data_IF_789695042647
#
_entry.id   IF_789695042647
#
_cell.length_a   1.000
_cell.length_b   1.000
_cell.length_c   1.000
_cell.angle_alpha   90.00
_cell.angle_beta   90.00
_cell.angle_gamma   90.00
#
_symmetry.space_group_name_H-M   'P 1'
#
loop_
_entity.id
_entity.type
_entity.pdbx_description
1 polymer ?
#
# COMPACT_ATOMS: atom_id res chain seq x y z
N UNK A 1 -8.62 -40.56 53.72
CA UNK A 1 -8.03 -41.39 53.92
C UNK A 1 -6.58 -40.92 52.64
N UNK A 2 -5.69 -40.35 53.12
CA UNK A 2 -4.56 -40.22 54.54
C UNK A 2 -3.66 -41.45 53.99
N UNK A 3 -2.49 -40.83 53.07
CA UNK A 3 -1.30 -40.22 53.93
C UNK A 3 -0.46 -40.47 52.92
N UNK A 4 0.62 -40.03 52.64
CA UNK A 4 1.89 -39.05 53.90
C UNK A 4 3.24 -38.44 53.03
N UNK A 5 3.59 -37.26 52.79
CA UNK A 5 4.50 -36.80 53.71
C UNK A 5 6.01 -37.04 53.63
N UNK A 6 6.88 -36.19 53.34
CA UNK A 6 7.93 -34.94 54.10
C UNK A 6 9.14 -35.77 53.53
N UNK A 7 9.76 -34.54 53.81
CA UNK A 7 10.05 -33.43 54.32
C UNK A 7 11.45 -32.70 54.34
N UNK A 8 11.70 -31.66 53.85
CA UNK A 8 12.44 -30.70 54.24
C UNK A 8 14.19 -30.54 54.54
N UNK A 9 15.65 -30.01 54.50
CA UNK A 9 15.60 -28.64 55.33
C UNK A 9 17.06 -28.94 55.02
N UNK A 10 17.59 -27.53 54.43
CA UNK A 10 18.48 -26.40 54.89
C UNK A 10 20.33 -27.05 55.22
N UNK A 11 21.02 -26.62 54.66
CA UNK A 11 22.07 -25.13 55.36
C UNK A 11 23.51 -24.73 54.90
N UNK A 12 23.51 -23.84 55.29
CA UNK A 12 24.72 -22.87 54.75
C UNK A 12 26.06 -23.11 55.53
N UNK A 13 26.87 -22.60 55.01
CA UNK A 13 28.04 -22.65 55.45
C UNK A 13 29.60 -21.34 54.45
N UNK A 14 30.37 -20.66 54.89
CA UNK A 14 31.03 -19.38 54.63
C UNK A 14 32.13 -19.97 54.76
N UNK A 15 32.98 -19.25 54.37
CA UNK A 15 35.08 -19.28 54.77
C UNK A 15 35.61 -19.01 53.17
N UNK A 16 36.36 -18.20 52.89
CA UNK A 16 36.67 -17.04 53.28
C UNK A 16 38.63 -17.61 53.15
N UNK A 17 39.48 -17.73 52.14
CA UNK A 17 40.66 -17.18 52.48
C UNK A 17 41.18 -16.47 51.42
N UNK A 18 42.03 -15.13 51.44
CA UNK A 18 43.02 -15.05 50.43
C UNK A 18 44.33 -15.10 51.15
N UNK A 19 45.44 -14.88 50.55
CA UNK A 19 46.23 -13.63 51.15
C UNK A 19 47.09 -12.97 49.89
N UNK A 20 47.49 -11.95 50.40
CA UNK A 20 48.20 -10.74 49.92
C UNK A 20 50.00 -11.18 49.32
N UNK A 21 50.13 -10.45 48.24
CA UNK A 21 51.96 -10.11 48.57
C UNK A 21 52.18 -8.61 47.78
N UNK A 22 52.66 -7.63 48.24
CA UNK A 22 53.06 -6.62 47.35
C UNK A 22 54.39 -6.54 46.83
N UNK A 23 54.22 -5.63 45.99
CA UNK A 23 55.58 -4.80 45.67
C UNK A 23 55.61 -4.15 44.88
N UNK A 24 56.35 -2.92 44.85
CA UNK A 24 56.40 -1.65 44.62
C UNK A 24 57.45 -1.54 43.42
N UNK A 25 57.19 -0.36 42.03
CA UNK A 25 58.31 0.02 41.77
C UNK A 25 57.98 0.77 40.73
N UNK A 26 58.03 1.96 40.74
CA UNK A 26 58.28 3.12 39.64
C UNK A 26 58.55 3.14 38.12
N UNK A 27 58.11 4.59 37.97
CA UNK A 27 58.41 5.59 36.52
C UNK A 27 58.60 4.34 35.18
N UNK A 28 57.41 5.13 34.47
CA UNK A 28 58.25 6.02 33.14
C UNK A 28 56.82 6.88 32.20
N UNK A 29 56.27 8.07 31.97
CA UNK A 29 55.99 8.70 31.20
C UNK A 29 56.17 7.94 29.85
N UNK A 30 55.21 8.05 29.30
CA UNK A 30 55.30 7.87 27.32
C UNK A 30 53.76 7.93 27.19
N UNK A 31 53.37 9.29 26.41
CA UNK A 31 52.27 9.85 25.47
C UNK A 31 51.58 9.10 24.62
N UNK A 32 50.36 7.36 25.09
CA UNK A 32 50.25 7.11 24.04
C UNK A 32 48.80 7.83 23.35
N UNK A 33 49.05 8.53 22.38
CA UNK A 33 48.00 9.18 21.24
C UNK A 33 47.10 8.38 21.52
N UNK A 34 45.55 8.77 21.78
CA UNK A 34 44.61 7.82 21.45
C UNK A 34 44.23 8.47 20.28
N UNK A 35 44.34 7.94 19.41
CA UNK A 35 44.11 7.45 18.01
C UNK A 35 42.36 7.88 17.96
N UNK A 36 41.50 8.68 18.33
CA UNK A 36 40.23 8.64 18.24
C UNK A 36 39.80 7.97 16.86
N UNK A 37 39.30 6.49 16.85
CA UNK A 37 38.78 5.91 16.07
C UNK A 37 37.17 6.62 15.29
N UNK A 38 37.86 7.33 14.12
CA UNK A 38 36.29 7.63 13.17
C UNK A 38 35.42 6.47 13.28
N UNK A 39 34.34 6.52 13.62
CA UNK A 39 33.73 5.97 12.98
C UNK A 39 33.64 6.45 11.23
N UNK A 40 33.80 5.32 10.54
CA UNK A 40 33.91 4.83 8.94
C UNK A 40 32.65 3.75 8.77
N UNK A 41 31.93 4.54 8.89
CA UNK A 41 30.70 3.88 7.77
C UNK A 41 30.16 5.14 6.72
N UNK A 42 30.58 4.58 5.77
CA UNK A 42 29.79 5.59 4.83
C UNK A 42 28.27 5.73 4.67
N UNK A 43 27.50 7.19 5.25
CA UNK A 43 25.93 6.63 5.56
C UNK A 43 25.93 6.38 4.26
N UNK A 44 24.18 5.20 4.16
CA UNK A 44 24.25 5.04 3.20
C UNK A 44 23.20 5.96 2.31
N UNK A 45 23.87 6.59 1.39
CA UNK A 45 23.40 8.03 1.18
C UNK A 45 23.04 7.91 -0.18
N UNK A 46 22.59 8.50 -0.75
CA UNK A 46 22.45 9.00 -2.59
C UNK A 46 23.72 10.01 -2.73
N UNK A 47 24.78 9.37 -3.25
CA UNK A 47 25.94 10.60 -2.84
C UNK A 47 26.15 11.30 -4.29
N UNK A 48 25.24 11.99 -4.75
CA UNK A 48 25.58 13.62 -6.03
C UNK A 48 24.05 13.81 -5.89
N UNK A 49 22.68 12.92 -5.59
CA UNK A 49 21.72 13.84 -5.47
C UNK A 49 21.66 15.63 -4.80
N UNK A 50 21.98 14.91 -3.54
CA UNK A 50 22.16 16.39 -2.96
C UNK A 50 22.67 17.67 -3.61
N UNK A 51 24.12 17.69 -4.26
CA UNK A 51 24.92 18.50 -4.71
C UNK A 51 23.56 18.55 -6.42
N UNK A 52 23.31 17.62 -6.81
CA UNK A 52 22.30 17.79 -7.93
C UNK A 52 21.25 18.71 -7.77
N UNK A 53 20.20 18.80 -6.83
CA UNK A 53 19.21 19.56 -6.36
C UNK A 53 19.52 20.75 -5.98
N UNK A 54 20.56 21.13 -4.80
CA UNK A 54 21.24 22.59 -4.88
C UNK A 54 21.20 22.95 -5.79
N UNK A 55 21.73 22.70 -6.99
CA UNK A 55 22.48 23.39 -8.00
C UNK A 55 21.07 23.73 -8.89
N UNK A 56 19.98 22.90 -9.03
CA UNK A 56 18.55 23.65 -9.00
C UNK A 56 18.27 24.67 -8.59
N UNK A 57 18.61 24.29 -7.57
CA UNK A 57 17.79 25.53 -6.28
C UNK A 57 18.76 26.77 -6.95
N UNK A 58 19.81 26.75 -6.75
CA UNK A 58 20.97 27.97 -7.03
C UNK A 58 20.19 28.46 -8.22
N UNK A 59 20.25 27.81 -9.13
CA UNK A 59 19.69 28.44 -10.99
C UNK A 59 18.70 28.46 -10.73
N UNK A 60 17.48 28.18 -9.73
CA UNK A 60 16.70 29.38 -9.41
C UNK A 60 16.19 30.37 -9.00
N UNK A 61 17.42 30.38 -7.79
CA UNK A 61 17.47 32.06 -7.23
C UNK A 61 17.81 33.05 -7.81
N UNK A 62 18.82 32.98 -9.04
CA UNK A 62 18.86 33.27 -10.28
C UNK A 62 18.11 33.93 -11.23
N UNK A 63 17.09 33.33 -11.05
CA UNK A 63 15.65 33.99 -12.38
C UNK A 63 14.91 34.36 -11.28
N UNK A 64 14.10 34.89 -12.33
CA UNK A 64 13.08 36.02 -11.78
C UNK A 64 12.25 34.64 -11.82
N UNK A 65 11.46 35.13 -10.32
CA UNK A 65 10.36 34.43 -10.42
C UNK A 65 9.03 34.44 -11.38
N UNK A 66 9.23 33.71 -12.01
CA UNK A 66 8.01 33.71 -12.93
C UNK A 66 7.06 32.35 -13.49
N UNK A 67 6.28 31.43 -13.71
CA UNK A 67 5.75 30.62 -14.36
C UNK A 67 6.83 29.91 -15.02
N UNK A 68 7.69 29.86 -16.21
CA UNK A 68 8.62 29.93 -16.96
C UNK A 68 9.73 29.35 -16.32
N UNK A 69 10.49 30.03 -15.18
CA UNK A 69 11.34 29.62 -14.18
C UNK A 69 10.82 28.41 -13.19
N UNK A 70 9.40 28.42 -13.12
CA UNK A 70 9.23 27.34 -11.93
C UNK A 70 8.85 26.21 -12.82
N UNK A 71 7.99 26.25 -14.06
CA UNK A 71 7.82 25.19 -14.78
C UNK A 71 8.97 24.53 -15.03
N UNK A 72 10.24 25.21 -15.37
CA UNK A 72 11.73 24.14 -15.56
C UNK A 72 12.18 24.01 -14.46
N UNK A 73 12.04 24.16 -13.27
CA UNK A 73 12.59 24.02 -12.16
C UNK A 73 12.09 22.35 -12.10
N UNK A 74 10.43 22.60 -11.89
CA UNK A 74 9.81 20.91 -11.44
C UNK A 74 9.93 20.17 -12.80
N UNK A 75 10.44 20.27 -13.96
CA UNK A 75 10.88 19.24 -14.79
C UNK A 75 12.11 18.53 -14.30
N UNK A 76 13.47 19.82 -14.41
CA UNK A 76 14.48 19.30 -13.94
C UNK A 76 14.60 18.66 -12.55
N UNK A 77 14.04 19.25 -11.39
CA UNK A 77 13.88 18.38 -10.04
C UNK A 77 13.24 16.95 -10.87
N UNK A 78 12.21 16.77 -11.36
CA UNK A 78 11.67 15.56 -11.81
C UNK A 78 12.48 14.63 -12.65
N UNK A 79 13.07 15.14 -13.59
CA UNK A 79 14.16 14.44 -14.37
C UNK A 79 15.05 14.30 -13.36
N UNK A 80 15.74 14.53 -12.46
CA UNK A 80 17.17 14.01 -11.32
C UNK A 80 16.10 13.36 -10.72
N UNK A 81 15.62 13.38 -9.92
CA UNK A 81 14.43 12.66 -9.51
C UNK A 81 14.48 11.12 -9.38
N UNK A 82 13.93 11.18 -10.89
CA UNK A 82 13.74 9.83 -11.28
C UNK A 82 15.22 8.63 -11.81
N UNK A 83 16.00 9.90 -12.22
CA UNK A 83 17.65 9.22 -11.91
C UNK A 83 17.43 8.36 -11.21
N UNK A 84 17.30 8.87 -10.05
CA UNK A 84 18.13 8.42 -8.70
C UNK A 84 16.99 7.33 -7.99
N UNK A 85 15.95 7.55 -8.49
CA UNK A 85 14.82 7.04 -7.51
C UNK A 85 14.88 5.03 -8.15
N UNK A 86 15.09 5.16 -9.53
CA UNK A 86 15.11 3.99 -10.96
C UNK A 86 16.00 3.24 -10.42
N UNK A 87 17.00 3.40 -9.54
CA UNK A 87 18.53 2.46 -9.37
C UNK A 87 18.53 1.14 -8.71
N UNK A 88 18.52 0.21 -9.28
CA UNK A 88 18.00 -0.93 -9.28
C UNK A 88 19.22 -2.04 -8.05
N UNK A 89 19.58 -1.35 -7.03
CA UNK A 89 19.90 -2.57 -6.59
C UNK A 89 19.21 -2.58 -4.66
N UNK A 90 18.94 -4.18 -4.83
CA UNK A 90 17.91 -4.44 -4.07
C UNK A 90 17.58 -5.29 -2.81
N UNK A 91 18.77 -4.70 -1.49
CA UNK A 91 18.82 -4.80 0.03
C UNK A 91 18.64 -3.60 0.58
N UNK A 92 19.69 -2.47 0.47
CA UNK A 92 19.89 -1.25 0.77
C UNK A 92 19.08 -0.48 -0.06
N UNK A 93 17.94 -0.49 -0.85
CA UNK A 93 17.26 0.07 -1.81
C UNK A 93 16.37 1.03 -1.00
N UNK A 94 16.09 0.10 0.07
CA UNK A 94 14.62 1.03 0.79
C UNK A 94 15.32 2.06 1.86
N UNK A 95 16.39 2.24 2.21
CA UNK A 95 17.48 2.97 3.03
C UNK A 95 17.35 3.76 2.31
N UNK A 96 17.80 3.66 1.13
CA UNK A 96 18.83 4.86 0.00
C UNK A 96 17.23 5.67 -0.47
N UNK A 97 16.07 4.85 -0.88
CA UNK A 97 15.09 5.16 -1.24
C UNK A 97 14.54 6.58 -0.28
N UNK A 98 15.08 6.17 0.72
CA UNK A 98 14.14 7.13 2.20
C UNK A 98 14.89 7.91 2.07
N UNK A 99 16.42 8.30 1.67
CA UNK A 99 17.20 9.12 1.75
C UNK A 99 16.85 10.42 0.41
N UNK A 100 16.70 9.62 -0.58
CA UNK A 100 15.90 10.19 -1.74
C UNK A 100 14.97 11.22 -1.63
N UNK A 101 13.76 10.44 -1.42
CA UNK A 101 12.50 11.41 -0.54
C UNK A 101 13.10 12.29 0.39
N UNK A 102 13.39 11.82 1.75
CA UNK A 102 13.52 13.21 2.28
C UNK A 102 14.47 14.43 2.05
N UNK A 103 15.27 13.75 1.28
CA UNK A 103 16.56 15.10 0.45
C UNK A 103 15.09 15.96 -0.66
N UNK A 104 14.83 14.90 -1.57
CA UNK A 104 13.97 15.91 -2.70
C UNK A 104 12.36 16.30 -2.09
N UNK A 105 12.35 16.08 -0.47
CA UNK A 105 11.42 16.96 0.00
C UNK A 105 11.60 17.92 0.73
N UNK A 106 12.76 17.99 1.25
CA UNK A 106 13.53 19.16 1.83
C UNK A 106 14.05 20.21 0.84
N UNK A 107 14.60 19.39 -0.24
CA UNK A 107 15.29 20.40 -1.73
C UNK A 107 13.71 21.39 -2.02
N UNK A 108 12.75 20.60 -2.47
CA UNK A 108 11.72 21.40 -2.69
C UNK A 108 11.02 22.77 -1.86
N UNK A 109 11.05 22.37 -0.71
CA UNK A 109 10.61 23.02 0.25
C UNK A 109 11.64 24.18 0.34
N UNK A 110 13.27 24.01 -0.10
CA UNK A 110 13.90 25.27 0.80
C UNK A 110 13.58 25.70 -1.07
N UNK A 111 13.30 25.05 -2.25
CA UNK A 111 13.28 25.94 -3.10
C UNK A 111 11.62 26.78 -3.09
N UNK A 112 10.58 26.77 -2.26
CA UNK A 112 9.90 27.34 -2.41
C UNK A 112 9.17 28.60 -2.68
N UNK A 113 10.39 29.37 -1.77
CA UNK A 113 10.00 31.00 -2.11
C UNK A 113 10.53 31.57 -3.34
N UNK A 114 11.34 30.83 -4.45
CA UNK A 114 11.25 31.10 -5.74
C UNK A 114 10.59 30.63 -6.58
N UNK A 115 9.14 29.81 -6.33
CA UNK A 115 8.20 29.08 -7.43
C UNK A 115 7.38 29.95 -7.20
N UNK A 116 6.86 30.29 -7.86
CA UNK A 116 5.23 31.16 -8.50
C UNK A 116 4.19 30.29 -8.13
N UNK A 117 2.99 30.51 -7.37
CA UNK A 117 1.76 29.89 -7.66
C UNK A 117 1.23 29.83 -8.45
N UNK A 118 1.39 30.82 -9.69
CA UNK A 118 0.92 30.33 -11.49
C UNK A 118 1.11 29.29 -11.85
N UNK A 119 1.88 28.06 -11.47
CA UNK A 119 2.79 27.26 -12.06
C UNK A 119 2.00 25.92 -11.44
N UNK A 120 1.30 25.30 -11.82
CA UNK A 120 0.18 24.30 -11.16
C UNK A 120 1.24 23.35 -11.04
N UNK A 121 2.23 23.17 -11.73
CA UNK A 121 3.52 21.89 -11.93
C UNK A 121 3.93 22.32 -10.40
N UNK A 122 4.00 23.05 -9.46
CA UNK A 122 4.74 23.04 -8.40
C UNK A 122 3.88 22.15 -7.24
N UNK A 123 2.27 22.73 -7.29
CA UNK A 123 1.67 21.41 -6.50
C UNK A 123 1.38 20.50 -7.01
N UNK A 124 1.51 20.18 -8.61
CA UNK A 124 1.34 18.62 -8.46
C UNK A 124 2.89 17.90 -8.46
N UNK A 125 4.20 18.05 -8.02
CA UNK A 125 5.19 17.62 -7.82
C UNK A 125 5.22 17.42 -7.02
N UNK A 126 4.56 18.45 -5.68
CA UNK A 126 4.61 18.19 -4.31
C UNK A 126 3.70 17.14 -3.99
N UNK A 127 2.39 17.07 -4.72
CA UNK A 127 1.66 16.16 -4.56
C UNK A 127 2.29 14.70 -4.93
N UNK A 128 2.52 14.68 -6.06
CA UNK A 128 3.14 13.36 -6.42
C UNK A 128 4.36 12.56 -5.44
N UNK A 129 5.38 13.85 -5.20
CA UNK A 129 6.44 13.33 -4.04
C UNK A 129 5.67 12.81 -2.67
N UNK A 130 4.66 13.15 -2.38
CA UNK A 130 3.84 12.97 -1.05
C UNK A 130 3.18 11.55 -1.28
N UNK A 131 2.62 11.28 -2.62
CA UNK A 131 2.63 9.84 -3.10
C UNK A 131 3.01 8.84 -3.02
N UNK A 132 4.52 9.26 -3.52
CA UNK A 132 5.48 8.11 -3.94
C UNK A 132 6.17 8.25 -2.99
N UNK A 133 6.60 8.74 -1.81
CA UNK A 133 7.33 9.10 -0.58
C UNK A 133 5.83 7.80 0.82
N UNK A 134 4.64 8.37 0.83
CA UNK A 134 3.87 7.56 1.41
C UNK A 134 3.94 5.61 0.34
N UNK A 135 3.76 5.61 -0.56
CA UNK A 135 3.62 4.41 -0.98
C UNK A 135 5.66 3.67 -0.39
N UNK A 136 6.30 4.06 -0.58
CA UNK A 136 7.79 3.66 0.12
C UNK A 136 7.14 3.34 1.51
N UNK A 137 7.01 3.89 2.29
CA UNK A 137 6.69 3.92 3.68
C UNK A 137 5.50 3.13 4.25
N UNK A 138 4.77 2.71 3.00
CA UNK A 138 3.97 1.50 3.40
C UNK A 138 4.54 0.14 3.50
N UNK A 139 5.80 0.26 2.96
CA UNK A 139 6.69 -1.06 2.58
C UNK A 139 7.65 -1.07 3.49
N UNK A 140 8.16 -0.07 4.39
CA UNK A 140 9.17 0.25 4.96
C UNK A 140 8.72 -0.33 6.43
N UNK A 141 9.70 -1.38 6.69
CA UNK A 141 9.37 -2.45 8.48
C UNK A 141 10.51 -0.86 9.14
N UNK A 142 9.84 -0.64 9.89
CA UNK A 142 10.31 0.29 10.97
C UNK A 142 11.69 -0.53 11.74
N UNK A 143 10.82 -1.63 11.80
CA UNK A 143 12.11 -2.52 12.66
C UNK A 143 13.48 -2.58 12.18
N UNK A 144 13.50 -2.72 10.57
CA UNK A 144 14.31 -2.90 10.06
C UNK A 144 15.62 -1.63 9.33
N UNK A 145 15.16 -0.20 9.87
CA UNK A 145 15.49 0.57 9.83
C UNK A 145 17.21 1.29 11.13
N UNK A 146 17.97 1.31 10.76
CA UNK A 146 18.82 2.52 11.82
C UNK A 146 17.81 3.86 12.20
N UNK A 147 17.35 3.55 13.59
CA UNK A 147 17.09 4.47 14.71
C UNK A 147 17.22 6.08 14.15
N UNK A 148 18.66 6.02 13.89
CA UNK A 148 19.40 7.45 13.31
C UNK A 148 18.83 8.29 12.23
N UNK A 149 18.83 7.23 11.24
CA UNK A 149 18.32 7.64 10.02
C UNK A 149 16.80 7.84 10.08
N UNK A 150 15.99 7.07 10.89
CA UNK A 150 14.41 7.09 10.66
C UNK A 150 14.11 8.76 11.30
N UNK A 151 14.76 8.65 12.19
CA UNK A 151 14.82 10.46 13.30
C UNK A 151 15.05 11.54 12.50
N UNK A 152 16.13 11.17 11.68
CA UNK A 152 16.27 12.30 10.65
C UNK A 152 15.46 12.59 9.91
N UNK A 153 14.88 11.61 8.98
CA UNK A 153 13.93 11.64 8.18
C UNK A 153 12.44 12.30 8.79
N UNK A 154 12.46 11.95 9.84
CA UNK A 154 11.03 12.73 10.61
C UNK A 154 11.10 13.87 10.74
N UNK A 155 12.17 14.60 10.99
CA UNK A 155 12.82 15.72 11.87
C UNK A 155 12.95 16.90 9.93
N UNK A 156 13.69 15.48 8.79
CA UNK A 156 13.15 16.66 7.93
C UNK A 156 11.86 17.23 7.02
N UNK A 157 11.04 15.94 7.56
CA UNK A 157 10.23 16.28 7.22
C UNK A 157 8.69 17.07 7.76
N UNK A 158 9.59 17.04 8.50
CA UNK A 158 8.78 18.24 9.93
C UNK A 158 8.42 19.55 9.22
N UNK A 159 10.43 19.77 9.18
CA UNK A 159 10.49 21.46 8.92
C UNK A 159 10.63 21.23 7.40
N UNK A 160 10.26 20.56 6.63
CA UNK A 160 9.87 20.71 5.46
C UNK A 160 8.38 21.08 5.15
N UNK A 161 7.85 20.62 6.27
CA UNK A 161 6.37 20.83 6.19
C UNK A 161 5.72 22.40 6.98
N UNK A 162 6.77 22.73 7.87
CA UNK A 162 6.28 23.99 8.38
C UNK A 162 6.65 25.00 7.59
N UNK A 163 7.82 24.91 6.72
CA UNK A 163 8.38 25.70 5.93
C UNK A 163 7.52 25.89 4.71
N UNK A 164 6.95 24.77 3.98
CA UNK A 164 5.74 24.42 2.82
C UNK A 164 4.34 25.27 3.67
N UNK A 165 4.27 24.93 4.84
CA UNK A 165 3.02 25.77 5.57
C UNK A 165 2.93 27.36 5.65
N UNK A 166 3.95 27.52 5.70
CA UNK A 166 4.06 29.33 5.36
C UNK A 166 3.70 30.20 4.05
N UNK A 167 3.24 28.73 2.79
CA UNK A 167 3.44 29.49 1.31
C UNK A 167 1.79 28.66 1.59
N UNK A 168 1.27 28.30 2.49
CA UNK A 168 -0.03 27.61 2.60
C UNK A 168 0.00 26.63 1.78
N UNK A 169 0.85 25.68 1.97
CA UNK A 169 0.59 24.30 1.63
C UNK A 169 0.82 23.06 2.78
N UNK A 170 -0.32 22.45 2.22
CA UNK A 170 -0.49 21.62 3.65
C UNK A 170 -0.31 20.19 3.15
N UNK A 171 0.29 19.87 2.08
CA UNK A 171 0.38 19.07 1.19
C UNK A 171 1.16 17.47 2.30
N UNK A 172 2.17 17.77 2.65
CA UNK A 172 3.11 16.92 3.57
C UNK A 172 2.30 16.31 5.03
N UNK A 173 1.38 17.16 5.56
CA UNK A 173 0.46 17.11 6.23
C UNK A 173 0.25 15.39 6.59
N UNK A 174 0.04 14.82 5.97
CA UNK A 174 -0.34 13.18 6.11
C UNK A 174 1.17 12.78 6.38
N UNK A 175 2.15 12.84 5.36
CA UNK A 175 3.03 11.85 5.95
C UNK A 175 3.87 12.38 7.68
N UNK A 176 3.95 13.67 8.10
CA UNK A 176 3.63 14.00 9.36
C UNK A 176 3.29 13.29 10.48
N UNK A 177 1.83 13.43 10.08
CA UNK A 177 0.89 12.61 10.75
C UNK A 177 0.59 10.63 10.60
N UNK A 178 0.85 10.56 9.72
CA UNK A 178 1.19 9.04 10.01
C UNK A 178 2.12 8.30 10.15
N UNK A 179 3.62 9.18 10.11
CA UNK A 179 4.96 8.69 10.46
C UNK A 179 5.26 8.81 12.21
N UNK A 180 4.18 9.59 12.57
CA UNK A 180 4.29 10.71 13.98
C UNK A 180 4.53 8.97 15.27
N UNK A 181 3.32 8.28 14.77
CA UNK A 181 3.42 6.90 15.92
C UNK A 181 3.76 5.95 14.99
N UNK A 182 3.91 5.74 13.81
CA UNK A 182 4.56 4.77 12.46
C UNK A 182 3.21 4.35 11.83
N UNK A 183 3.58 4.15 10.80
CA UNK A 183 2.86 4.32 9.31
C UNK A 183 1.64 3.04 9.58
N UNK A 184 1.90 1.86 10.27
CA UNK A 184 0.87 0.86 10.15
C UNK A 184 0.13 1.34 12.29
N UNK A 185 0.99 2.11 12.59
CA UNK A 185 1.22 1.76 14.40
C UNK A 185 -0.06 2.80 14.68
N UNK A 186 -1.52 3.58 14.15
CA UNK A 186 -2.19 4.17 14.20
C UNK A 186 -3.35 3.35 15.17
N UNK A 187 -3.50 3.55 15.82
CA UNK A 187 -4.67 2.46 17.49
C UNK A 187 -5.94 2.22 16.38
N UNK A 188 -6.46 2.99 16.13
CA UNK A 188 -8.05 2.72 15.32
C UNK A 188 -7.32 2.22 14.00
N UNK A 189 -6.42 2.55 13.38
CA UNK A 189 -6.06 1.58 12.10
C UNK A 189 -5.55 0.34 12.84
N UNK A 190 -5.01 -0.46 14.08
CA UNK A 190 -4.79 -1.73 14.08
C UNK A 190 -5.54 -2.13 15.03
N UNK A 191 -6.79 -1.39 15.51
CA UNK A 191 -7.97 -2.25 15.78
C UNK A 191 -8.81 -3.00 14.69
N UNK A 192 -8.92 -2.25 13.27
CA UNK A 192 -9.58 -2.51 12.29
C UNK A 192 -8.66 -3.97 11.87
N UNK A 193 -7.19 -3.32 11.00
CA UNK A 193 -6.57 -4.55 10.56
C UNK A 193 -6.92 -6.17 11.50
N UNK A 194 -6.94 -5.60 12.79
CA UNK A 194 -7.25 -6.88 13.77
C UNK A 194 -8.34 -7.40 14.12
N UNK A 195 -9.19 -6.29 13.04
CA UNK A 195 -10.70 -6.97 13.10
C UNK A 195 -11.50 -6.85 14.51
N UNK A 196 -11.21 -5.80 15.15
CA UNK A 196 -11.53 -5.81 16.54
C UNK A 196 -13.12 -4.72 16.06
N UNK A 197 -13.69 -4.51 17.19
CA UNK A 197 -15.17 -3.39 17.09
C UNK A 197 -14.03 -2.12 17.24
N UNK A 198 -14.45 -1.09 16.37
CA UNK A 198 -14.49 0.12 16.47
C UNK A 198 -14.97 0.99 16.36
N UNK A 199 -15.42 1.83 17.11
CA UNK A 199 -16.55 3.66 17.37
C UNK A 199 -16.39 3.49 15.80
N UNK A 200 -17.37 4.14 15.64
CA UNK A 200 -18.00 5.03 14.25
C UNK A 200 -17.38 6.11 14.12
N UNK A 201 -17.51 6.80 15.18
CA UNK A 201 -16.50 8.46 15.35
C UNK A 201 -14.77 8.62 15.18
N UNK A 202 -14.13 7.02 15.76
CA UNK A 202 -13.49 6.53 15.69
C UNK A 202 -12.42 6.72 13.99
N UNK A 203 -13.45 5.46 13.11
CA UNK A 203 -13.40 5.40 12.22
C UNK A 203 -13.82 6.55 11.42
N UNK A 204 -14.31 7.52 11.23
CA UNK A 204 -14.80 8.77 10.85
C UNK A 204 -13.40 9.91 11.25
N UNK A 205 -13.02 10.10 11.75
CA UNK A 205 -11.66 10.53 12.11
C UNK A 205 -10.72 10.21 11.38
N UNK A 206 -9.94 8.94 11.58
CA UNK A 206 -9.35 8.33 10.48
C UNK A 206 -9.90 8.49 9.60
N UNK A 207 -10.84 8.40 8.51
CA UNK A 207 -10.97 8.82 7.51
C UNK A 207 -10.67 9.90 6.97
N UNK A 208 -11.41 11.58 7.69
CA UNK A 208 -11.11 12.95 7.28
C UNK A 208 -9.61 13.36 7.45
N UNK A 209 -8.85 12.28 8.16
CA UNK A 209 -7.95 12.79 8.45
C UNK A 209 -6.66 12.00 7.92
N UNK A 210 -6.66 10.83 6.84
CA UNK A 210 -6.15 10.32 5.84
C UNK A 210 -6.61 10.19 4.47
N UNK A 211 -7.71 10.63 4.40
CA UNK A 211 -8.63 11.16 3.31
C UNK A 211 -8.44 9.62 2.12
N UNK A 212 -9.60 9.78 1.45
CA UNK A 212 -9.49 8.12 0.24
C UNK A 212 -8.54 7.43 -0.51
N UNK A 213 -7.49 8.56 -0.79
CA UNK A 213 -6.48 8.51 -1.52
C UNK A 213 -5.38 7.43 -0.63
N UNK A 214 -5.47 7.98 0.34
CA UNK A 214 -3.97 7.28 1.01
C UNK A 214 -4.80 5.95 1.57
N UNK A 215 -6.22 5.76 2.32
CA UNK A 215 -6.54 4.54 2.17
C UNK A 215 -6.50 3.70 1.51
N UNK A 216 -6.63 4.00 -0.14
CA UNK A 216 -7.01 3.10 -1.12
C UNK A 216 -5.33 3.19 -1.64
N UNK A 217 -4.65 3.61 -1.11
CA UNK A 217 -2.86 2.97 -1.09
C UNK A 217 -2.67 2.07 -0.16
N UNK A 218 -3.09 2.38 1.03
CA UNK A 218 -2.82 0.82 2.51
C UNK A 218 -3.46 0.00 1.68
N UNK A 219 -4.43 -0.17 1.36
CA UNK A 219 -5.45 -1.34 0.82
C UNK A 219 -5.09 -1.57 -0.60
N UNK A 220 -4.31 -1.04 -1.82
CA UNK A 220 -3.66 -2.14 -2.54
C UNK A 220 -2.47 -2.43 -2.14
N UNK A 221 -1.66 -1.78 -1.09
CA UNK A 221 -0.81 -2.32 -0.60
C UNK A 221 -0.73 -3.47 0.49
N UNK A 222 -1.81 -3.73 1.39
CA UNK A 222 -2.04 -5.02 1.74
C UNK A 222 -2.83 -6.07 0.87
N UNK A 223 -3.38 -6.18 -0.32
CA UNK A 223 -3.74 -7.12 -1.19
C UNK A 223 -2.25 -7.55 -1.73
N UNK A 224 -1.50 -6.24 -2.32
CA UNK A 224 0.23 -7.13 -2.79
C UNK A 224 0.77 -7.78 -1.91
N UNK A 225 0.75 -7.47 -0.42
CA UNK A 225 1.28 -8.45 0.54
C UNK A 225 0.58 -9.19 0.91
N UNK A 226 -0.55 -9.88 0.22
CA UNK A 226 -1.55 -11.18 0.44
C UNK A 226 -2.15 -10.59 1.86
N UNK A 227 -1.90 -9.63 2.45
CA UNK A 227 -2.90 -10.04 4.07
C UNK A 227 -4.37 -9.48 3.62
N UNK A 228 -4.66 -10.74 2.94
CA UNK A 228 -6.22 -10.38 2.61
C UNK A 228 -7.15 -10.63 3.81
N UNK A 229 -6.98 -10.71 5.12
CA UNK A 229 -8.25 -10.39 5.88
C UNK A 229 -8.32 -8.88 6.28
N UNK A 230 -7.16 -8.05 6.26
CA UNK A 230 -7.25 -6.78 6.81
C UNK A 230 -7.05 -5.82 5.30
N UNK A 231 -7.10 -6.32 4.24
CA UNK A 231 -7.71 -5.08 3.33
C UNK A 231 -8.68 -5.72 3.10
N UNK A 232 -9.89 -6.87 3.21
CA UNK A 232 -11.03 -6.90 3.24
C UNK A 232 -11.80 -6.10 4.70
N UNK A 233 -11.22 -6.20 5.98
CA UNK A 233 -11.88 -5.05 6.95
C UNK A 233 -11.61 -3.98 6.27
N UNK A 234 -10.66 -3.62 6.09
CA UNK A 234 -10.10 -1.88 5.80
C UNK A 234 -11.28 -1.37 4.73
N UNK A 235 -11.27 -2.19 3.32
CA UNK A 235 -12.41 -1.67 2.19
C UNK A 235 -13.34 -2.01 3.00
N UNK A 236 -14.07 -2.86 3.05
CA UNK A 236 -15.36 -2.60 3.95
C UNK A 236 -15.66 -1.60 4.49
N UNK A 237 -14.85 -1.14 5.42
CA UNK A 237 -15.25 -0.08 6.15
C UNK A 237 -15.17 1.55 5.13
N UNK A 238 -14.47 1.48 4.79
CA UNK A 238 -13.94 2.70 3.72
C UNK A 238 -15.50 2.72 2.74
N UNK A 239 -15.46 1.50 1.91
CA UNK A 239 -17.00 1.24 1.23
C UNK A 239 -18.68 1.74 1.83
N UNK A 240 -18.63 1.17 3.10
CA UNK A 240 -19.78 1.42 3.85
C UNK A 240 -19.60 2.69 4.43
N UNK A 241 -18.58 3.52 4.78
CA UNK A 241 -18.43 5.09 4.62
C UNK A 241 -19.38 6.11 4.11
N UNK A 242 -19.89 7.16 4.95
CA UNK A 242 -20.89 8.34 4.40
C UNK A 242 -19.78 9.24 4.16
N UNK A 243 -18.11 9.35 4.84
CA UNK A 243 -17.52 10.28 4.91
C UNK A 243 -17.03 10.17 3.17
N UNK A 244 -17.09 9.40 2.82
CA UNK A 244 -16.16 9.25 1.05
C UNK A 244 -17.30 9.27 0.41
N UNK A 245 -17.44 10.71 -0.57
CA UNK A 245 -17.80 11.23 -1.23
C UNK A 245 -18.04 9.83 -2.46
N UNK A 246 -17.17 9.35 -2.89
CA UNK A 246 -16.77 8.08 -4.27
C UNK A 246 -16.42 6.74 -3.45
N UNK A 247 -17.51 5.98 -3.54
CA UNK A 247 -16.70 4.45 -2.88
C UNK A 247 -16.68 3.61 -3.33
N UNK A 248 -16.79 3.87 -4.86
CA UNK A 248 -16.56 2.90 -5.82
C UNK A 248 -15.15 2.12 -6.07
N UNK A 249 -14.19 2.53 -5.73
CA UNK A 249 -12.91 1.85 -5.91
C UNK A 249 -12.58 1.09 -4.47
N UNK A 250 -13.19 1.54 -3.20
CA UNK A 250 -13.22 0.77 -2.20
C UNK A 250 -13.90 -0.31 -2.15
N UNK A 251 -15.23 -0.30 -2.82
CA UNK A 251 -15.95 -1.48 -3.29
C UNK A 251 -15.67 -2.45 -3.61
N UNK A 252 -14.77 -2.69 -5.29
CA UNK A 252 -14.08 -2.85 -5.99
C UNK A 252 -12.83 -3.56 -5.15
N UNK A 253 -12.50 -2.52 -4.74
CA UNK A 253 -11.56 -3.47 -3.44
C UNK A 253 -11.95 -4.86 -2.56
N UNK A 254 -12.92 -4.11 -2.11
CA UNK A 254 -13.72 -5.27 -1.21
C UNK A 254 -13.95 -6.51 -1.65
N UNK A 255 -14.81 -6.49 -3.11
CA UNK A 255 -15.12 -7.42 -4.24
C UNK A 255 -13.88 -8.27 -4.50
N UNK A 256 -13.02 -7.93 -4.89
CA UNK A 256 -11.99 -8.44 -4.98
C UNK A 256 -10.95 -9.10 -4.09
N UNK A 257 -11.48 -8.82 -2.85
CA UNK A 257 -10.81 -9.47 -1.17
C UNK A 257 -12.16 -11.07 -1.17
N UNK A 258 -12.86 -10.62 -0.90
CA UNK A 258 -13.64 -11.56 -1.60
C UNK A 258 -14.05 -12.59 -2.41
N UNK A 259 -13.43 -12.19 -3.56
CA UNK A 259 -12.94 -13.52 -4.75
C UNK A 259 -11.90 -14.23 -4.44
N UNK A 260 -10.95 -13.77 -3.41
CA UNK A 260 -10.15 -14.48 -3.10
C UNK A 260 -10.51 -15.13 -1.89
N UNK A 261 -10.85 -15.30 -1.25
CA UNK A 261 -11.58 -16.20 -0.19
C UNK A 261 -12.99 -16.90 -0.64
N UNK A 262 -13.63 -17.34 -2.12
CA UNK A 262 -14.59 -18.24 -2.57
C UNK A 262 -14.27 -19.80 -2.07
N UNK A 263 -15.21 -20.62 -1.95
CA UNK A 263 -16.30 -20.30 -1.63
C UNK A 263 -16.64 -20.37 -0.69
N UNK A 264 -16.31 -19.30 0.31
CA UNK A 264 -16.79 -19.11 1.18
C UNK A 264 -18.15 -18.36 1.44
N UNK A 265 -19.27 -19.11 2.37
CA UNK A 265 -20.85 -19.04 2.21
C UNK A 265 -20.94 -17.28 2.07
N UNK A 266 -20.47 -17.17 3.35
CA UNK A 266 -20.27 -15.36 3.66
C UNK A 266 -19.92 -14.08 2.66
N UNK A 267 -18.93 -14.83 2.04
CA UNK A 267 -18.18 -13.95 1.14
C UNK A 267 -19.40 -14.19 -0.62
N UNK A 268 -19.78 -15.36 -0.69
CA UNK A 268 -21.11 -15.28 -1.55
C UNK A 268 -22.34 -14.20 -1.30
N UNK A 269 -22.23 -14.22 0.16
CA UNK A 269 -23.55 -13.42 0.86
C UNK A 269 -23.45 -11.98 0.37
N UNK A 270 -22.11 -11.62 0.30
CA UNK A 270 -22.05 -10.37 0.09
C UNK A 270 -21.82 -9.44 -1.08
N UNK A 271 -21.20 -10.69 -1.85
CA UNK A 271 -21.48 -10.45 -3.50
C UNK A 271 -22.61 -10.14 -3.68
N UNK A 272 -23.38 -11.14 -3.38
CA UNK A 272 -24.88 -10.85 -3.42
C UNK A 272 -25.73 -9.82 -3.37
N UNK A 273 -25.10 -9.16 -2.44
CA UNK A 273 -25.81 -7.53 -2.10
C UNK A 273 -25.34 -6.43 -3.04
N UNK A 274 -24.28 -6.42 -4.25
CA UNK A 274 -23.70 -5.51 -4.99
C UNK A 274 -24.73 -5.58 -6.63
N UNK A 275 -25.40 -4.28 -6.66
CA UNK A 275 -26.57 -4.02 -8.47
C UNK A 275 -25.35 -4.94 -9.05
N UNK A 276 -26.33 -5.32 -10.17
CA UNK A 276 -25.66 -6.25 -11.02
C UNK A 276 -25.20 -5.17 -12.26
N UNK A 277 -25.28 -4.13 -12.17
CA UNK A 277 -24.78 -2.67 -12.85
C UNK A 277 -22.72 -2.77 -12.50
N UNK A 278 -23.08 -2.69 -11.35
CA UNK A 278 -22.14 -2.46 -10.20
C UNK A 278 -21.01 -3.54 -10.16
N UNK A 279 -21.78 -4.55 -10.27
CA UNK A 279 -20.70 -5.88 -10.73
C UNK A 279 -20.02 -5.55 -12.00
N UNK A 280 -20.89 -5.30 -12.80
CA UNK A 280 -20.58 -5.74 -14.38
C UNK A 280 -19.20 -4.38 -14.70
N UNK A 281 -19.18 -3.33 -13.80
CA UNK A 281 -18.45 -2.30 -13.49
C UNK A 281 -17.16 -2.36 -13.24
N UNK A 282 -17.70 -3.64 -12.28
CA UNK A 282 -16.11 -3.95 -11.59
C UNK A 282 -15.53 -5.03 -12.24
N UNK A 283 -16.18 -5.77 -13.03
CA UNK A 283 -15.73 -6.75 -14.17
C UNK A 283 -14.97 -6.21 -14.95
N UNK A 284 -15.09 -5.09 -15.62
CA UNK A 284 -14.91 -4.58 -16.56
C UNK A 284 -13.41 -3.86 -16.12
N UNK A 285 -13.43 -3.64 -14.95
CA UNK A 285 -12.47 -3.00 -14.44
C UNK A 285 -11.29 -3.76 -14.16
N UNK A 286 -11.59 -4.84 -13.57
CA UNK A 286 -10.64 -6.11 -13.48
C UNK A 286 -9.97 -6.64 -14.61
N UNK A 287 -10.74 -6.80 -15.76
CA UNK A 287 -10.35 -7.31 -17.01
C UNK A 287 -9.12 -5.72 -17.88
N UNK A 288 -9.59 -4.63 -17.31
CA UNK A 288 -8.74 -3.60 -17.96
C UNK A 288 -7.19 -3.32 -16.87
N UNK A 289 -7.38 -4.13 -15.78
CA UNK A 289 -6.57 -4.10 -15.09
C UNK A 289 -5.45 -5.36 -15.42
N UNK A 290 -6.23 -6.67 -16.19
CA UNK A 290 -5.25 -7.49 -16.67
C UNK A 290 -5.84 -8.90 -15.64
N UNK A 291 -6.59 -8.36 -14.61
CA UNK A 291 -6.97 -9.93 -13.67
C UNK A 291 -8.21 -10.58 -14.22
N UNK A 292 -7.84 -11.02 -15.01
CA UNK A 292 -8.68 -12.15 -15.61
C UNK A 292 -9.18 -12.70 -14.94
N UNK A 293 -8.42 -13.81 -14.23
CA UNK A 293 -8.35 -14.48 -13.02
C UNK A 293 -9.97 -14.22 -11.95
N UNK A 294 -9.70 -12.84 -11.72
CA UNK A 294 -10.33 -12.22 -10.46
C UNK A 294 -12.10 -11.84 -11.02
N UNK A 295 -11.87 -11.63 -12.09
CA UNK A 295 -13.09 -10.98 -13.20
C UNK A 295 -13.97 -12.12 -13.31
N UNK A 296 -12.82 -13.56 -13.56
CA UNK A 296 -13.63 -14.33 -13.98
C UNK A 296 -14.50 -15.67 -12.84
N UNK A 297 -13.80 -15.10 -11.69
CA UNK A 297 -14.22 -15.56 -10.81
C UNK A 297 -15.43 -14.89 -9.46
N UNK A 298 -15.59 -13.59 -10.10
CA UNK A 298 -16.68 -12.87 -9.73
C UNK A 298 -17.78 -13.13 -10.48
N UNK A 299 -17.40 -12.98 -11.24
CA UNK A 299 -18.37 -13.16 -12.61
C UNK A 299 -19.36 -14.68 -12.78
N UNK A 300 -18.05 -15.70 -12.60
CA UNK A 300 -19.22 -16.92 -12.38
C UNK A 300 -19.36 -17.29 -10.88
N UNK A 301 -19.43 -16.69 -9.98
CA UNK A 301 -19.87 -16.75 -8.35
C UNK A 301 -21.21 -15.68 -8.90
N UNK A 302 -21.43 -14.84 -9.26
CA UNK A 302 -22.52 -13.71 -9.60
C UNK A 302 -23.47 -14.40 -10.38
N UNK A 303 -22.54 -14.96 -11.50
CA UNK A 303 -23.95 -15.68 -12.33
C UNK A 303 -24.89 -16.87 -11.89
N UNK A 304 -23.79 -17.74 -11.11
CA UNK A 304 -24.52 -19.12 -10.54
C UNK A 304 -25.50 -18.45 -9.49
N UNK A 305 -25.37 -17.24 -8.89
CA UNK A 305 -26.25 -17.08 -7.86
C UNK A 305 -27.23 -16.67 -8.66
N UNK A 306 -27.33 -15.42 -9.53
CA UNK A 306 -28.31 -15.29 -10.37
C UNK A 306 -29.30 -16.87 -11.33
N UNK A 307 -28.77 -17.47 -11.68
CA UNK A 307 -28.67 -19.27 -11.82
C UNK A 307 -29.75 -19.36 -11.14
N UNK A 308 -29.77 -19.66 -9.71
CA UNK A 308 -30.31 -19.85 -8.49
C UNK A 308 -31.17 -19.31 -7.82
N UNK A 309 -31.21 -18.29 -7.90
CA UNK A 309 -32.57 -16.99 -7.58
C UNK A 309 -33.32 -16.57 -8.76
N UNK A 310 -33.21 -17.43 -9.71
CA UNK A 310 -33.82 -16.92 -10.65
C UNK A 310 -34.50 -15.73 -11.45
N UNK A 311 -33.15 -14.42 -10.82
CA UNK A 311 -33.14 -12.98 -11.03
C UNK A 311 -32.28 -12.86 -12.29
N UNK A 312 -33.44 -11.97 -12.95
CA UNK A 312 -32.97 -12.16 -15.33
C UNK A 312 -32.67 -10.42 -14.92
N UNK A 313 -31.91 -10.07 -14.17
CA UNK A 313 -31.24 -8.33 -14.19
C UNK A 313 -30.12 -8.55 -14.88
N UNK A 314 -29.69 -8.14 -16.05
CA UNK A 314 -28.68 -7.89 -17.25
C UNK A 314 -28.11 -9.05 -17.01
N UNK A 315 -28.61 -9.66 -17.21
CA UNK A 315 -28.37 -11.55 -17.24
C UNK A 315 -27.75 -11.56 -18.61
N UNK A 316 -28.46 -11.24 -19.60
CA UNK A 316 -27.31 -11.29 -21.10
C UNK A 316 -26.09 -11.09 -21.09
N UNK A 317 -25.86 -9.49 -20.50
CA UNK A 317 -24.60 -8.98 -20.18
C UNK A 317 -23.77 -9.95 -19.40
N UNK A 318 -24.25 -10.17 -18.53
CA UNK A 318 -23.13 -11.30 -17.48
C UNK A 318 -23.04 -12.32 -18.12
N UNK A 319 -23.72 -12.90 -18.46
CA UNK A 319 -23.79 -14.40 -19.08
C UNK A 319 -22.21 -14.20 -20.77
N UNK A 320 -22.61 -12.95 -21.39
CA UNK A 320 -21.83 -12.76 -22.63
C UNK A 320 -20.33 -12.65 -21.82
N UNK A 321 -20.39 -11.73 -20.60
CA UNK A 321 -19.05 -11.55 -20.20
C UNK A 321 -18.47 -12.74 -19.56
N UNK A 322 -19.23 -13.15 -18.95
CA UNK A 322 -18.65 -14.77 -18.43
C UNK A 322 -18.20 -15.75 -19.33
N UNK A 323 -18.83 -15.71 -20.76
CA UNK A 323 -18.51 -17.08 -21.82
C UNK A 323 -17.07 -15.86 -22.40
N UNK A 324 -16.78 -14.74 -22.79
CA UNK A 324 -15.56 -14.01 -23.15
C UNK A 324 -14.60 -14.38 -22.32
N UNK A 325 -14.88 -14.14 -20.89
CA UNK A 325 -13.82 -14.65 -19.88
C UNK A 325 -13.07 -15.86 -19.70
N UNK A 326 -14.37 -16.83 -20.15
CA UNK A 326 -14.14 -18.31 -20.14
C UNK A 326 -13.37 -18.87 -20.87
N UNK A 327 -13.78 -18.21 -22.31
CA UNK A 327 -13.28 -18.55 -23.64
C UNK A 327 -11.08 -17.68 -23.53
N UNK A 328 -10.93 -16.89 -23.01
CA UNK A 328 -9.49 -16.12 -22.75
C UNK A 328 -8.91 -17.42 -21.90
N UNK A 329 -9.28 -17.37 -20.67
CA UNK A 329 -8.81 -18.40 -19.29
C UNK A 329 -8.87 -19.96 -20.04
N UNK A 330 -9.55 -20.54 -20.66
CA UNK A 330 -9.72 -21.69 -21.38
C UNK A 330 -9.97 -21.51 -23.04
N UNK A 331 -9.20 -21.76 -23.82
CA UNK A 331 -9.76 -21.81 -25.35
C UNK A 331 -10.65 -23.60 -25.44
N UNK A 332 -10.31 -24.02 -24.71
CA UNK A 332 -11.29 -25.24 -24.77
C UNK A 332 -12.64 -25.52 -24.65
N UNK A 333 -13.15 -25.84 -26.14
CA UNK A 333 -14.56 -25.41 -26.62
C UNK A 333 -15.03 -26.91 -26.07
N UNK A 334 -14.82 -28.15 -25.57
CA UNK A 334 -15.38 -28.90 -24.52
C UNK A 334 -15.33 -28.52 -23.29
N UNK A 335 -14.65 -27.79 -22.65
CA UNK A 335 -14.96 -27.31 -21.34
C UNK A 335 -15.61 -25.92 -21.45
N UNK A 336 -15.65 -25.48 -22.29
CA UNK A 336 -16.74 -24.35 -22.66
C UNK A 336 -18.37 -24.74 -22.33
N UNK A 337 -18.38 -25.88 -23.17
CA UNK A 337 -19.64 -26.56 -22.82
C UNK A 337 -20.13 -27.45 -22.30
N UNK A 338 -19.16 -27.92 -21.30
CA UNK A 338 -19.83 -28.16 -19.87
C UNK A 338 -19.65 -27.36 -19.01
N UNK A 339 -19.18 -26.29 -19.05
CA UNK A 339 -19.70 -25.27 -18.18
C UNK A 339 -20.85 -24.77 -18.26
N UNK A 340 -20.97 -24.67 -19.98
CA UNK A 340 -22.57 -24.07 -20.12
C UNK A 340 -23.84 -25.03 -19.69
N UNK A 341 -23.42 -26.00 -19.89
CA UNK A 341 -24.40 -27.22 -19.10
C UNK A 341 -24.71 -27.21 -17.79
N UNK A 342 -23.24 -27.30 -16.93
CA UNK A 342 -23.35 -26.62 -15.85
C UNK A 342 -24.08 -25.92 -15.18
N UNK A 343 -24.37 -24.60 -15.76
CA UNK A 343 -25.05 -23.60 -15.88
C UNK A 343 -26.33 -23.76 -15.94
N UNK A 344 -26.66 -24.44 -17.52
CA UNK A 344 -28.41 -25.31 -17.76
C UNK A 344 -28.75 -25.96 -16.87
N UNK A 345 -28.15 -26.71 -15.82
CA UNK A 345 -28.66 -27.35 -14.79
C UNK A 345 -29.54 -27.06 -13.77
N UNK A 346 -28.41 -25.87 -13.36
CA UNK A 346 -28.93 -25.02 -12.17
C UNK A 346 -29.88 -23.64 -12.67
N UNK A 347 -29.94 -23.64 -13.92
CA UNK A 347 -30.89 -22.37 -14.52
C UNK A 347 -32.14 -22.76 -14.37
N UNK A 348 -32.50 -21.59 -12.93
CA UNK A 348 -34.27 -21.96 -12.93
C UNK A 348 -35.40 -21.12 -14.19
N UNK A 349 -35.06 -20.49 -14.68
CA UNK A 349 -35.48 -19.57 -16.31
C UNK A 349 -35.23 -20.01 -17.05
N UNK A 350 -36.52 -20.09 -18.37
CA UNK A 350 -35.60 -19.34 -19.79
C UNK A 350 -35.20 -19.04 -20.48
N UNK A 351 -35.08 -17.53 -19.59
CA UNK A 351 -34.07 -16.47 -20.07
C UNK A 351 -32.86 -16.37 -20.24
N UNK A 352 -32.39 -17.80 -18.81
CA UNK A 352 -30.95 -18.12 -18.77
C UNK A 352 -30.49 -18.82 -19.44
N UNK A 353 -31.52 -20.44 -20.07
CA UNK A 353 -31.04 -20.88 -20.94
C UNK A 353 -31.12 -20.56 -22.09
N UNK A 354 -31.76 -19.40 -22.70
CA UNK A 354 -31.64 -19.08 -23.98
C UNK A 354 -30.42 -18.01 -23.77
N UNK A 355 -29.81 -17.18 -22.91
CA UNK A 355 -28.95 -16.57 -22.83
C UNK A 355 -27.51 -17.56 -23.12
N UNK A 356 -27.50 -18.99 -22.28
CA UNK A 356 -26.73 -19.93 -22.58
C UNK A 356 -26.57 -20.72 -23.76
N UNK A 357 -27.50 -20.31 -24.40
CA UNK A 357 -27.73 -20.86 -26.13
C UNK A 357 -26.88 -20.07 -26.80
N UNK A 358 -27.32 -19.27 -26.95
CA UNK A 358 -26.76 -17.43 -27.81
C UNK A 358 -25.11 -17.37 -27.73
N UNK A 359 -24.77 -17.83 -26.44
CA UNK A 359 -23.39 -17.74 -25.98
C UNK A 359 -22.76 -19.03 -26.75
N UNK A 360 -23.22 -19.93 -26.87
CA UNK A 360 -22.30 -21.27 -27.37
C UNK A 360 -22.78 -20.80 -28.68
N UNK A 361 -23.87 -20.47 -29.27
CA UNK A 361 -23.84 -20.22 -30.58
C UNK A 361 -23.29 -19.17 -31.44
N UNK A 362 -22.70 -18.58 -30.39
CA UNK A 362 -21.74 -17.47 -30.50
C UNK A 362 -20.45 -17.93 -30.75
N UNK A 363 -19.92 -18.21 -30.16
CA UNK A 363 -18.58 -19.21 -29.48
C UNK A 363 -18.25 -20.24 -30.45
N UNK A 364 -19.51 -20.94 -30.46
CA UNK A 364 -19.29 -22.19 -32.06
C UNK A 364 -18.91 -21.58 -33.37
N UNK A 365 -19.55 -20.86 -33.75
CA UNK A 365 -19.69 -19.84 -34.71
C UNK A 365 -18.52 -18.99 -35.26
N UNK A 366 -17.88 -18.91 -34.18
CA UNK A 366 -16.16 -17.25 -34.13
C UNK A 366 -15.32 -18.77 -34.53
N UNK A 367 -15.44 -19.95 -33.98
CA UNK A 367 -14.21 -20.84 -35.05
C UNK A 367 -14.55 -21.10 -36.26
N UNK A 368 -15.88 -21.37 -37.46
CA UNK A 368 -15.89 -21.58 -38.67
C UNK A 368 -15.63 -20.42 -39.18
N UNK A 369 -15.47 -19.21 -38.96
CA UNK A 369 -14.47 -18.37 -39.72
C UNK A 369 -13.09 -18.28 -39.50
N UNK A 370 -12.60 -19.03 -38.37
CA UNK A 370 -10.85 -19.15 -38.40
C UNK A 370 -10.19 -20.58 -38.74
N UNK A 371 -10.98 -21.36 -39.15
CA UNK A 371 -10.58 -22.09 -40.78
C UNK A 371 -11.39 -22.08 -41.89
#
# INVERSE_FOLDING_TARGET
MADGKGDAATAAGAGAEAPAGAGAGDGTETESMARGQRPTSPAPGAPGLRPCLWQLETELREQEVSEVSSLKYCRSFCQTLLQYASNKNASEHMVYLLEVYRLAIQSFASARPYLTTECEDVLLVLGRLVLSCFELLLSVSESELPREVWVLFLQSLQESHDALLEFGNNNLQILVHVTKEGVWKNPVLLKILSQQPVETEEVNKLIAQEGPFFLQMRIKHLLKSNCIPQATALSKLCAESKEISNVSSFQQAYITCLCSILPNEDAIKEIAKVDCKEVLDIICNLESEGQDNTAFVLCTTYLTQQLQTASVYCSWELTLFWSKLQRRIDPSLDTFLERCRQFGVIAKTQQHLFCLIRVIQTEVSNLCFLC
#
